data_IF_014973304028
#
_entry.id   IF_014973304028
#
_cell.length_a   1.000
_cell.length_b   1.000
_cell.length_c   1.000
_cell.angle_alpha   90.00
_cell.angle_beta   90.00
_cell.angle_gamma   90.00
#
_symmetry.space_group_name_H-M   'P 1'
#
loop_
_entity.id
_entity.type
_entity.pdbx_description
1 polymer ?
#
# COMPACT_ATOMS: atom_id res chain seq x y z
N UNK A 1 -31.17 -0.89 8.49
CA UNK A 1 -30.66 -1.34 9.72
C UNK A 1 -29.98 -1.83 10.65
N UNK A 2 -29.21 -2.08 11.20
CA UNK A 2 -29.17 -3.84 11.77
C UNK A 2 -29.28 -3.63 13.48
N UNK A 3 -30.51 -4.75 13.34
CA UNK A 3 -31.49 -4.27 14.65
C UNK A 3 -31.15 -5.60 15.76
N UNK A 4 -30.12 -6.26 15.40
CA UNK A 4 -29.51 -6.98 16.52
C UNK A 4 -28.01 -6.23 17.26
N UNK A 5 -27.86 -6.49 18.38
CA UNK A 5 -26.60 -5.77 19.33
C UNK A 5 -25.52 -5.87 18.31
N UNK A 6 -25.42 -7.81 18.08
CA UNK A 6 -23.84 -8.31 17.42
C UNK A 6 -23.88 -7.84 16.23
N UNK A 7 -25.48 -7.39 15.28
CA UNK A 7 -25.37 -6.87 13.96
C UNK A 7 -24.68 -5.56 14.33
N UNK A 8 -25.36 -5.04 14.97
CA UNK A 8 -23.99 -3.24 14.78
C UNK A 8 -23.09 -3.34 15.11
N UNK A 9 -22.62 -4.19 16.20
CA UNK A 9 -20.96 -4.22 16.08
C UNK A 9 -20.43 -4.50 15.19
N UNK A 10 -20.82 -5.51 14.22
CA UNK A 10 -20.09 -6.06 13.36
C UNK A 10 -19.79 -5.05 12.28
N UNK A 11 -21.08 -4.10 11.79
CA UNK A 11 -20.74 -3.09 10.98
C UNK A 11 -20.15 -2.14 11.18
N UNK A 12 -20.08 -1.47 12.88
CA UNK A 12 -19.07 -0.49 13.60
C UNK A 12 -17.46 -1.58 12.97
N UNK A 13 -17.19 -2.56 13.67
CA UNK A 13 -16.12 -3.06 12.85
C UNK A 13 -15.95 -3.26 11.83
N UNK A 14 -16.27 -3.78 10.66
CA UNK A 14 -16.37 -3.53 9.17
C UNK A 14 -15.36 -2.26 9.15
N UNK A 15 -16.38 -1.04 9.41
CA UNK A 15 -16.13 0.49 8.66
C UNK A 15 -14.72 0.93 9.19
N UNK A 16 -14.47 0.58 10.51
CA UNK A 16 -13.26 0.62 11.39
C UNK A 16 -12.51 0.01 10.28
N UNK A 17 -12.12 -0.97 9.59
CA UNK A 17 -11.43 -1.99 9.87
C UNK A 17 -11.46 -1.72 8.21
N UNK A 18 -12.39 -0.96 7.33
CA UNK A 18 -12.48 -0.65 5.81
C UNK A 18 -11.67 0.46 5.65
N UNK A 19 -11.36 1.77 6.53
CA UNK A 19 -10.98 2.86 6.89
C UNK A 19 -9.50 2.62 6.68
N UNK A 20 -8.90 1.72 7.75
CA UNK A 20 -7.41 1.40 7.75
C UNK A 20 -7.41 1.09 6.39
N UNK A 21 -7.88 -0.15 5.69
CA UNK A 21 -7.44 -1.16 4.34
C UNK A 21 -7.42 -0.48 3.83
N UNK A 22 -8.22 0.62 3.54
CA UNK A 22 -8.24 1.80 2.69
C UNK A 22 -7.03 2.68 2.07
N UNK A 23 -6.63 3.05 3.38
CA UNK A 23 -5.82 4.05 3.57
C UNK A 23 -3.99 3.09 3.05
N UNK A 24 -4.01 1.83 3.54
CA UNK A 24 -2.98 1.13 3.23
C UNK A 24 -2.63 0.88 2.05
N UNK A 25 -4.04 0.38 1.35
CA UNK A 25 -4.18 0.18 -0.08
C UNK A 25 -3.63 1.58 -0.91
N UNK A 26 -4.24 2.13 -0.39
CA UNK A 26 -3.99 3.66 -1.28
C UNK A 26 -2.15 4.02 -0.86
N UNK A 27 -2.50 4.20 -0.08
CA UNK A 27 -0.62 4.25 0.33
C UNK A 27 0.25 3.15 -0.82
N UNK A 28 0.15 2.34 -1.35
CA UNK A 28 1.05 1.46 -1.85
C UNK A 28 0.97 1.66 -3.56
N UNK A 29 -0.37 1.88 -3.87
CA UNK A 29 -0.91 2.23 -5.04
C UNK A 29 -0.16 3.45 -5.58
N UNK A 30 -0.22 4.59 -4.58
CA UNK A 30 0.85 6.31 -4.59
C UNK A 30 2.16 5.73 -4.82
N UNK A 31 2.82 4.69 -3.86
CA UNK A 31 3.63 4.98 -4.17
C UNK A 31 4.56 4.10 -5.37
N UNK A 32 4.03 2.80 -5.86
CA UNK A 32 3.64 2.38 -6.73
C UNK A 32 4.17 2.86 -7.86
N UNK A 33 2.88 3.84 -8.38
CA UNK A 33 3.08 4.70 -9.48
C UNK A 33 4.55 5.68 -9.63
N UNK A 34 4.40 6.43 -8.12
CA UNK A 34 6.05 7.50 -8.17
C UNK A 34 7.49 6.86 -8.63
N UNK A 35 7.29 5.19 -8.21
CA UNK A 35 8.61 4.32 -8.52
C UNK A 35 8.45 4.07 -9.95
N UNK A 36 7.21 4.37 -10.39
CA UNK A 36 7.41 4.00 -12.03
C UNK A 36 7.66 4.98 -12.84
N UNK A 37 7.14 6.57 -12.43
CA UNK A 37 7.00 7.53 -13.26
C UNK A 37 8.55 7.81 -12.98
N UNK A 38 9.19 7.54 -11.27
CA UNK A 38 10.65 7.86 -11.35
C UNK A 38 11.76 6.90 -12.65
N UNK A 39 11.32 5.81 -12.86
CA UNK A 39 11.66 4.80 -13.65
C UNK A 39 11.87 5.33 -14.80
N UNK A 40 10.96 5.98 -15.65
CA UNK A 40 10.29 6.73 -16.62
C UNK A 40 11.48 7.71 -16.96
N UNK A 41 12.03 8.75 -15.71
CA UNK A 41 12.08 9.92 -15.94
C UNK A 41 13.86 9.44 -16.08
N UNK A 42 14.34 8.43 -15.27
CA UNK A 42 15.93 7.94 -15.32
C UNK A 42 15.85 7.53 -16.77
N UNK A 43 15.10 6.53 -17.46
CA UNK A 43 15.12 6.08 -18.52
C UNK A 43 15.23 7.41 -19.89
N UNK A 44 14.95 8.30 -19.28
CA UNK A 44 14.74 9.21 -20.84
C UNK A 44 16.47 10.35 -20.28
N UNK A 45 16.90 10.36 -18.79
CA UNK A 45 17.81 11.39 -18.21
C UNK A 45 18.71 10.06 -17.36
N UNK A 46 19.43 9.14 -17.60
CA UNK A 46 20.55 8.31 -16.95
C UNK A 46 21.16 9.35 -16.39
N UNK A 47 21.01 10.18 -15.17
CA UNK A 47 22.06 10.60 -14.13
C UNK A 47 21.92 9.79 -12.50
N UNK A 48 23.29 10.02 -11.95
CA UNK A 48 23.52 9.55 -10.99
C UNK A 48 22.52 9.89 -9.90
N UNK A 49 21.68 11.13 -9.66
CA UNK A 49 20.67 11.64 -8.99
C UNK A 49 19.12 10.70 -9.10
N UNK A 50 18.78 10.63 -10.47
CA UNK A 50 17.32 10.12 -11.04
C UNK A 50 17.53 8.56 -10.32
N UNK A 51 18.90 8.12 -10.38
CA UNK A 51 19.47 6.22 -9.68
C UNK A 51 18.53 6.88 -8.33
N UNK A 52 19.58 7.42 -7.34
CA UNK A 52 19.07 7.54 -6.25
C UNK A 52 18.05 7.34 -6.24
N UNK A 53 17.25 8.69 -6.49
CA UNK A 53 15.37 8.94 -6.63
C UNK A 53 14.71 7.51 -6.34
N UNK A 54 15.42 6.82 -7.91
CA UNK A 54 14.80 5.61 -8.02
C UNK A 54 14.76 4.59 -6.52
N UNK A 55 15.96 4.31 -6.65
CA UNK A 55 16.14 3.23 -5.22
C UNK A 55 15.63 4.29 -3.75
N UNK A 56 15.35 4.93 -3.64
CA UNK A 56 14.55 5.86 -2.43
C UNK A 56 12.91 5.38 -2.53
N UNK A 57 12.21 5.62 -3.83
CA UNK A 57 10.95 5.29 -4.18
C UNK A 57 10.71 3.66 -3.94
N UNK A 58 11.83 3.26 -4.58
CA UNK A 58 11.68 1.64 -4.22
C UNK A 58 11.60 1.16 -3.17
N UNK A 59 12.50 1.33 -2.36
CA UNK A 59 12.69 0.97 -0.82
C UNK A 59 11.66 1.72 -0.12
N UNK A 60 10.74 3.01 -0.34
CA UNK A 60 9.74 3.59 0.80
C UNK A 60 8.15 2.67 0.03
N UNK A 61 8.21 1.91 -1.02
CA UNK A 61 7.05 1.30 -1.82
C UNK A 61 7.49 -0.33 -1.22
N UNK A 62 8.68 -1.04 -1.14
CA UNK A 62 8.85 -2.21 -0.76
C UNK A 62 8.24 -2.22 1.01
N UNK A 63 8.86 -0.70 1.87
CA UNK A 63 8.54 -0.97 2.82
C UNK A 63 6.78 -0.56 3.51
N UNK A 64 6.21 -0.30 2.09
CA UNK A 64 5.31 0.09 2.48
C UNK A 64 3.99 -1.26 2.09
N UNK A 65 4.80 -1.70 1.27
CA UNK A 65 4.52 -3.00 1.14
C UNK A 65 4.20 -4.47 1.98
N UNK A 66 5.42 -4.39 2.90
CA UNK A 66 5.83 -5.39 4.19
C UNK A 66 4.71 -5.29 4.93
N UNK A 67 4.82 -3.69 5.08
CA UNK A 67 3.70 -3.43 6.32
C UNK A 67 2.39 -3.81 5.86
N UNK A 68 1.94 -3.24 4.36
CA UNK A 68 0.52 -3.56 4.62
C UNK A 68 0.40 -4.95 4.86
N UNK A 69 0.57 -6.01 4.89
CA UNK A 69 0.97 -7.79 4.87
C UNK A 69 1.16 -7.91 6.43
N UNK A 70 1.92 -7.14 7.13
CA UNK A 70 2.08 -7.44 8.85
C UNK A 70 0.69 -6.94 9.11
N UNK A 71 0.06 -5.90 8.57
CA UNK A 71 -1.39 -5.43 8.99
C UNK A 71 -2.42 -6.51 8.41
N UNK A 72 -2.48 -7.35 7.68
CA UNK A 72 -3.55 -8.31 7.78
C UNK A 72 -4.11 -7.76 6.57
N UNK A 73 -3.61 -6.38 5.76
CA UNK A 73 -4.47 -5.58 4.38
C UNK A 73 -4.14 -6.15 3.29
N UNK A 74 -2.81 -6.92 3.30
CA UNK A 74 -2.84 -7.59 2.28
C UNK A 74 -2.21 -8.80 2.06
N UNK A 75 -2.66 -9.91 1.53
CA UNK A 75 -2.02 -11.28 1.91
C UNK A 75 -0.85 -12.16 1.74
N UNK A 76 -0.33 -12.36 2.29
CA UNK A 76 1.03 -13.12 2.11
C UNK A 76 0.86 -14.13 1.42
N UNK A 77 1.38 -14.34 0.01
CA UNK A 77 1.20 -14.84 -0.98
C UNK A 77 2.11 -16.15 -0.21
N UNK A 78 1.50 -17.25 0.27
CA UNK A 78 2.32 -18.56 0.97
C UNK A 78 1.85 -19.33 -0.25
N UNK A 79 2.70 -19.99 -1.01
CA UNK A 79 2.27 -21.05 -2.15
C UNK A 79 2.27 -22.25 -1.17
N UNK A 80 1.34 -22.93 -0.92
CA UNK A 80 1.02 -24.82 -0.26
C UNK A 80 1.53 -25.63 -1.24
#
# INVERSE_FOLDING_TARGET
>A
MPNIKSAIKRVQIAERNRLRNKSYKSAVRTLMKQCFTAVDTYQSEPTPENMAEVNQRMSAAFSKIDKAVQYFTLHRLVNF
#
